data_IF_481962804220
#
_entry.id   IF_481962804220
#
_cell.length_a   1.000
_cell.length_b   1.000
_cell.length_c   1.000
_cell.angle_alpha   90.00
_cell.angle_beta   90.00
_cell.angle_gamma   90.00
#
_symmetry.space_group_name_H-M   'P 1'
#
loop_
_entity.id
_entity.type
_entity.pdbx_description
1 polymer ?
#
# COMPACT_ATOMS: atom_id res chain seq x y z
N UNK A 1 -9.42 -13.70 -22.50
CA UNK A 1 -10.75 -13.83 -21.59
C UNK A 1 -10.09 -12.83 -20.52
N UNK A 2 -9.86 -12.29 -19.65
CA UNK A 2 -9.55 -11.80 -18.43
C UNK A 2 -10.95 -12.24 -17.64
N UNK A 3 -10.36 -13.26 -16.30
CA UNK A 3 -11.64 -13.37 -15.35
C UNK A 3 -11.86 -12.93 -14.87
N UNK A 4 -13.53 -12.07 -14.60
CA UNK A 4 -13.79 -11.27 -14.08
C UNK A 4 -12.98 -11.17 -12.36
N UNK A 5 -12.60 -9.55 -12.69
CA UNK A 5 -12.49 -9.24 -10.93
C UNK A 5 -13.71 -8.96 -10.17
N UNK A 6 -13.89 -10.05 -9.46
CA UNK A 6 -14.88 -9.49 -8.09
C UNK A 6 -13.94 -8.95 -7.18
N UNK A 7 -14.79 -7.33 -6.72
CA UNK A 7 -14.22 -6.34 -6.43
C UNK A 7 -13.52 -6.46 -5.27
N UNK A 8 -12.28 -7.39 -4.85
CA UNK A 8 -11.41 -7.26 -3.87
C UNK A 8 -10.06 -6.24 -4.59
N UNK A 9 -10.45 -5.48 -3.21
CA UNK A 9 -9.12 -4.34 -2.86
C UNK A 9 -7.86 -4.59 -3.78
N UNK A 10 -6.89 -4.25 -4.70
CA UNK A 10 -5.74 -4.72 -5.23
C UNK A 10 -4.92 -4.63 -3.92
N UNK A 11 -3.67 -5.45 -3.98
CA UNK A 11 -2.65 -5.73 -3.39
C UNK A 11 -1.75 -4.08 -2.80
N UNK A 12 -1.61 -3.40 -4.12
CA UNK A 12 -1.53 -1.63 -3.51
C UNK A 12 -2.29 -0.97 -2.74
N UNK A 13 -3.54 -1.35 -2.84
CA UNK A 13 -4.71 -0.55 -2.24
C UNK A 13 -4.72 -0.78 -0.61
N UNK A 14 -4.52 -2.49 -0.29
CA UNK A 14 -4.54 -2.69 0.89
C UNK A 14 -2.87 -2.29 1.66
N UNK A 15 -2.15 -2.27 0.74
CA UNK A 15 -0.68 -1.63 1.24
C UNK A 15 -0.59 0.06 1.73
N UNK A 16 -1.60 0.56 0.73
CA UNK A 16 -1.56 1.85 1.03
C UNK A 16 -2.67 2.13 2.25
N UNK A 17 -3.68 1.15 2.57
CA UNK A 17 -4.54 1.30 3.45
C UNK A 17 -3.38 1.12 5.00
N UNK A 18 -2.78 0.38 5.04
CA UNK A 18 -1.87 0.14 6.23
C UNK A 18 -0.84 0.83 6.69
N UNK A 19 -0.02 1.55 5.66
CA UNK A 19 0.47 2.74 5.57
C UNK A 19 0.75 3.46 6.68
N UNK A 20 1.76 4.20 7.46
CA UNK A 20 1.34 5.28 8.60
C UNK A 20 1.93 5.87 7.84
N UNK A 21 1.84 7.28 8.48
CA UNK A 21 2.11 8.74 8.22
C UNK A 21 3.87 9.12 8.17
N UNK A 22 4.62 8.32 9.79
CA UNK A 22 5.52 8.21 9.03
C UNK A 22 6.96 7.53 8.72
N UNK A 23 7.64 7.37 8.39
CA UNK A 23 9.00 6.61 7.64
C UNK A 23 8.60 4.74 8.02
N UNK A 24 8.34 3.92 7.27
CA UNK A 24 7.74 2.54 7.66
C UNK A 24 9.20 2.40 6.69
N UNK A 25 9.69 0.66 6.97
CA UNK A 25 10.55 -0.17 6.77
C UNK A 25 9.44 -1.03 5.68
N UNK A 26 9.58 -1.67 4.51
CA UNK A 26 9.01 -2.56 3.24
C UNK A 26 9.11 -3.56 4.33
N UNK A 27 9.86 -4.59 4.94
CA UNK A 27 8.96 -5.69 5.99
C UNK A 27 8.38 -4.88 7.04
N UNK A 28 8.73 -4.09 8.08
CA UNK A 28 7.45 -4.21 8.88
C UNK A 28 6.49 -3.34 8.72
N UNK A 29 5.88 -3.05 6.97
CA UNK A 29 4.77 -2.67 6.33
C UNK A 29 3.85 -3.75 5.57
N UNK A 30 4.82 -4.76 5.33
CA UNK A 30 4.08 -6.38 4.98
C UNK A 30 3.30 -7.00 6.53
N UNK A 31 4.16 -6.63 7.74
CA UNK A 31 3.75 -6.96 8.54
C UNK A 31 2.33 -6.83 9.20
N UNK A 32 1.71 -5.51 8.65
CA UNK A 32 0.51 -5.07 8.93
C UNK A 32 -0.71 -5.21 8.02
N UNK A 33 0.01 -5.98 7.31
CA UNK A 33 -0.99 -6.59 5.98
C UNK A 33 -2.27 -7.39 6.19
N UNK A 34 -3.11 -7.68 5.65
CA UNK A 34 -4.16 -9.06 5.70
C UNK A 34 -3.98 -9.88 5.48
N UNK A 35 -4.12 -11.33 6.23
CA UNK A 35 -3.99 -12.43 6.17
C UNK A 35 -3.91 -13.20 4.28
N UNK A 36 -4.96 -12.34 3.68
CA UNK A 36 -5.35 -12.79 2.12
C UNK A 36 -4.03 -12.17 1.49
N UNK A 37 -3.39 -11.40 2.05
CA UNK A 37 -2.43 -10.74 0.95
C UNK A 37 -1.28 -11.55 1.13
N UNK A 38 -0.94 -12.12 -0.13
CA UNK A 38 0.51 -12.81 -0.12
C UNK A 38 1.58 -12.06 0.29
N UNK A 39 2.61 -12.65 0.93
CA UNK A 39 3.73 -11.74 1.36
C UNK A 39 4.28 -11.26 -0.20
N UNK A 40 4.76 -12.06 -0.99
CA UNK A 40 5.33 -12.30 -2.43
C UNK A 40 4.69 -11.62 -3.35
N UNK A 41 3.65 -11.64 -3.36
CA UNK A 41 2.82 -10.12 -4.01
C UNK A 41 3.39 -8.81 -4.02
N UNK A 42 3.08 -8.72 -2.54
CA UNK A 42 3.27 -7.45 -1.72
C UNK A 42 4.07 -6.79 -2.10
N UNK A 43 5.39 -7.54 -1.59
CA UNK A 43 7.01 -7.40 -1.96
C UNK A 43 7.16 -6.63 -3.41
N UNK A 44 6.85 -7.77 -4.76
CA UNK A 44 6.98 -7.22 -6.35
C UNK A 44 6.30 -5.68 -6.40
N UNK A 45 5.15 -5.87 -5.76
CA UNK A 45 4.20 -4.75 -5.86
C UNK A 45 4.61 -3.41 -5.20
N UNK A 46 5.13 -3.38 -4.16
CA UNK A 46 5.72 -1.99 -3.61
C UNK A 46 6.59 -1.49 -4.23
N UNK A 47 6.91 -1.55 -5.31
CA UNK A 47 7.84 -0.64 -6.27
C UNK A 47 6.52 0.37 -7.11
N UNK A 48 5.25 0.01 -7.35
CA UNK A 48 4.95 0.36 -7.71
C UNK A 48 3.90 1.26 -7.37
N UNK A 49 3.51 1.49 -5.44
CA UNK A 49 3.58 2.35 -5.06
C UNK A 49 4.62 3.70 -5.41
N UNK A 50 5.76 3.50 -5.34
CA UNK A 50 6.98 4.23 -6.03
C UNK A 50 6.63 5.02 -7.26
N UNK A 51 6.12 4.55 -8.24
CA UNK A 51 5.76 4.67 -9.36
C UNK A 51 5.14 6.00 -9.48
N UNK A 52 3.82 5.15 -8.75
CA UNK A 52 2.69 5.94 -8.75
C UNK A 52 2.34 7.22 -8.03
N UNK A 53 3.33 7.41 -7.38
CA UNK A 53 3.69 8.62 -6.45
C UNK A 53 3.15 8.59 -5.03
N UNK A 54 2.63 7.23 -4.84
CA UNK A 54 1.91 7.47 -3.68
C UNK A 54 2.45 6.91 -2.19
N UNK A 55 3.88 6.73 -1.93
CA UNK A 55 5.22 6.53 -1.56
C UNK A 55 6.60 7.26 -2.28
N UNK A 56 7.14 7.88 -1.31
CA UNK A 56 9.04 8.26 -1.99
C UNK A 56 9.70 7.73 -1.33
N UNK A 57 11.04 7.84 -1.35
CA UNK A 57 11.91 6.98 -0.48
C UNK A 57 12.55 8.27 0.54
N UNK A 58 12.29 7.50 1.97
CA UNK A 58 13.04 8.66 3.02
C UNK A 58 14.71 8.90 2.58
N UNK A 59 15.18 10.09 2.65
CA UNK A 59 16.68 10.05 2.20
C UNK A 59 17.42 10.20 3.45
N UNK A 60 16.24 9.71 4.50
CA UNK A 60 17.27 9.95 6.41
C UNK A 60 17.24 8.50 6.44
N UNK A 61 16.66 7.58 6.04
CA UNK A 61 16.81 6.72 6.36
C UNK A 61 16.52 5.27 5.43
N UNK A 62 17.54 4.50 5.63
CA UNK A 62 17.81 3.70 4.48
C UNK A 62 16.95 2.90 4.52
N UNK A 63 16.57 2.24 3.31
CA UNK A 63 14.97 1.20 3.23
C UNK A 63 13.99 1.91 3.82
N UNK A 64 13.45 2.48 4.16
CA UNK A 64 12.41 3.38 4.31
C UNK A 64 11.25 4.24 3.24
N UNK A 65 10.22 4.12 3.21
CA UNK A 65 9.89 5.24 2.60
C UNK A 65 8.17 5.64 3.49
N UNK A 66 7.83 7.30 2.93
CA UNK A 66 7.55 7.87 3.67
C UNK A 66 5.95 8.16 2.48
N UNK A 67 4.50 8.12 3.19
CA UNK A 67 3.72 8.52 2.00
C UNK A 67 3.53 9.81 1.56
N UNK A 68 3.20 10.13 0.51
CA UNK A 68 3.11 11.64 -0.27
C UNK A 68 1.47 12.01 0.05
N UNK A 69 1.41 13.19 -0.15
CA UNK A 69 0.04 13.67 0.09
C UNK A 69 -0.95 12.76 -0.90
N UNK A 70 -0.65 12.47 -2.24
CA UNK A 70 -1.55 11.45 -3.19
C UNK A 70 -1.38 10.92 -2.18
N UNK A 71 -0.38 10.02 -1.86
CA UNK A 71 -0.95 8.50 -1.15
C UNK A 71 -1.51 8.57 0.32
N UNK A 72 -2.04 10.00 0.98
CA UNK A 72 -2.98 9.77 2.48
C UNK A 72 -3.87 10.25 1.41
N UNK A 73 -4.46 10.77 0.33
CA UNK A 73 -5.62 11.05 -0.25
C UNK A 73 -6.05 9.69 -0.47
N UNK A 74 -5.70 8.67 -1.08
CA UNK A 74 -5.68 7.24 -1.78
C UNK A 74 -6.28 6.33 -0.63
N UNK A 75 -5.40 6.42 0.57
CA UNK A 75 -5.49 5.52 1.56
C UNK A 75 -6.97 6.36 2.40
N UNK A 76 -7.18 7.53 2.35
CA UNK A 76 -8.51 7.99 3.21
C UNK A 76 -9.46 7.15 2.21
N UNK A 77 -9.57 7.62 0.84
CA UNK A 77 -10.52 6.47 -0.01
C UNK A 77 -10.40 5.28 0.25
N UNK A 78 -9.55 4.65 0.41
CA UNK A 78 -9.50 3.07 0.53
C UNK A 78 -9.89 2.80 2.15
N UNK A 79 -10.10 3.37 3.32
CA UNK A 79 -10.94 3.70 4.41
C UNK A 79 -12.23 3.69 4.34
N UNK A 80 -12.43 4.74 3.07
CA UNK A 80 -14.01 4.92 2.92
C UNK A 80 -14.45 4.00 2.46
N UNK A 81 -13.81 2.79 1.46
CA UNK A 81 -14.34 2.11 0.94
C UNK A 81 -14.74 1.06 1.89
N UNK A 82 -13.43 0.64 2.53
CA UNK A 82 -13.67 -0.28 3.64
C UNK A 82 -14.66 -0.05 4.31
N UNK A 83 -14.98 1.02 4.96
CA UNK A 83 -16.23 1.25 6.04
C UNK A 83 -17.37 1.36 5.31
N UNK A 84 -17.69 1.03 3.58
CA UNK A 84 -19.07 1.22 3.69
C UNK A 84 -19.21 -0.81 3.12
N UNK A 85 -18.76 -1.46 3.51
CA UNK A 85 -18.59 -3.49 3.26
C UNK A 85 -18.90 -3.68 4.67
#
# INVERSE_FOLDING_TARGET
>A
MTGGQKAGLQTIDQMIAVMPDGPIRLQDRMALLPEEVKPKTAFGEAGLLVADRLTTRDGRAFGTSVITEKGRQRRAEMHALLARQ
#
